data_IF_365939166190
#
_entry.id   IF_365939166190
#
_cell.length_a   1.000
_cell.length_b   1.000
_cell.length_c   1.000
_cell.angle_alpha   90.00
_cell.angle_beta   90.00
_cell.angle_gamma   90.00
#
_symmetry.space_group_name_H-M   'P 1'
#
loop_
_entity.id
_entity.type
_entity.pdbx_description
1 polymer ?
#
# COMPACT_ATOMS: atom_id res chain seq x y z
N UNK A 1 -20.76 -4.50 23.84
CA UNK A 1 -20.22 -3.72 23.02
C UNK A 1 -21.06 -3.78 21.35
N UNK A 2 -22.78 -4.62 21.64
CA UNK A 2 -23.02 -5.33 20.54
C UNK A 2 -24.41 -4.60 19.69
N UNK A 3 -25.12 -3.72 20.11
CA UNK A 3 -26.40 -3.23 20.02
C UNK A 3 -26.01 -2.31 19.02
N UNK A 4 -24.88 -1.73 18.48
CA UNK A 4 -24.35 -0.96 17.41
C UNK A 4 -24.57 -1.84 16.48
N UNK A 5 -23.57 -2.94 15.90
CA UNK A 5 -23.60 -3.62 14.91
C UNK A 5 -24.68 -4.55 14.39
N UNK A 6 -25.39 -5.21 15.51
CA UNK A 6 -26.74 -5.76 14.77
C UNK A 6 -27.63 -4.63 14.68
N UNK A 7 -27.87 -3.48 14.92
CA UNK A 7 -28.58 -1.88 14.25
C UNK A 7 -28.57 -1.91 12.98
N UNK A 8 -26.89 -1.74 12.95
CA UNK A 8 -26.69 -1.27 11.45
C UNK A 8 -26.73 -2.57 10.34
N UNK A 9 -26.71 -3.78 11.13
CA UNK A 9 -26.98 -4.60 10.19
C UNK A 9 -28.73 -4.70 9.67
N UNK A 10 -29.58 -4.43 10.51
CA UNK A 10 -31.16 -5.19 10.40
C UNK A 10 -30.83 -3.48 9.49
N UNK A 11 -30.83 -2.21 9.50
CA UNK A 11 -30.47 -1.26 7.90
C UNK A 11 -30.52 -1.96 7.13
N UNK A 12 -29.15 -2.34 7.12
CA UNK A 12 -28.65 -2.58 5.85
C UNK A 12 -29.45 -3.41 4.74
N UNK A 13 -29.97 -4.51 5.62
CA UNK A 13 -30.95 -5.79 5.08
C UNK A 13 -32.25 -4.55 4.80
N UNK A 14 -32.98 -4.23 5.31
CA UNK A 14 -33.91 -3.16 5.28
C UNK A 14 -33.41 -2.51 3.58
N UNK A 15 -32.36 -1.79 3.33
CA UNK A 15 -32.10 -0.90 2.35
C UNK A 15 -31.92 -2.14 1.15
N UNK A 16 -31.55 -3.43 1.14
CA UNK A 16 -31.39 -3.87 0.27
C UNK A 16 -32.30 -4.51 -0.36
N UNK A 17 -33.16 -4.83 0.61
CA UNK A 17 -34.59 -5.24 0.26
C UNK A 17 -35.66 -4.12 -0.86
N UNK A 18 -35.65 -3.12 0.35
CA UNK A 18 -35.79 -2.09 -1.29
C UNK A 18 -35.54 -1.97 -2.51
N UNK A 19 -34.67 -2.36 -2.86
CA UNK A 19 -33.56 -2.17 -4.12
C UNK A 19 -33.46 -1.17 -4.14
N UNK A 20 -33.00 -0.10 -3.20
CA UNK A 20 -32.44 1.14 -3.33
C UNK A 20 -30.74 0.83 -3.45
N UNK A 21 -30.06 1.66 -5.07
CA UNK A 21 -28.59 1.12 -4.68
C UNK A 21 -27.79 1.82 -3.85
N UNK A 22 -27.44 1.65 -3.00
CA UNK A 22 -26.64 2.42 -1.58
C UNK A 22 -25.42 3.43 -2.97
N UNK A 23 -25.43 4.52 -2.82
CA UNK A 23 -24.12 5.14 -3.34
C UNK A 23 -22.81 4.70 -2.90
N UNK A 24 -22.85 4.46 -1.28
CA UNK A 24 -21.66 3.46 -0.92
C UNK A 24 -21.69 2.70 -0.12
N UNK A 25 -20.78 1.52 -0.92
CA UNK A 25 -20.86 0.21 -0.07
C UNK A 25 -19.67 -0.17 0.74
N UNK A 26 -20.21 -1.50 0.90
CA UNK A 26 -18.70 -2.10 2.46
C UNK A 26 -17.93 -2.33 1.13
N UNK A 27 -17.64 -2.35 0.13
CA UNK A 27 -16.45 -2.09 -0.78
C UNK A 27 -15.50 -0.54 -0.63
N UNK A 28 -16.69 0.37 -1.03
CA UNK A 28 -15.82 1.68 -0.78
C UNK A 28 -15.33 2.12 0.60
N UNK A 29 -16.04 1.18 1.70
CA UNK A 29 -15.79 1.57 3.04
C UNK A 29 -14.33 0.97 3.20
N UNK A 30 -14.05 -0.43 2.57
CA UNK A 30 -12.89 -0.88 2.80
C UNK A 30 -11.97 -0.41 2.18
N UNK A 31 -12.33 0.40 0.98
CA UNK A 31 -10.91 1.01 0.12
C UNK A 31 -10.64 2.24 0.69
N UNK A 32 -11.77 2.61 1.55
CA UNK A 32 -11.28 4.20 2.34
C UNK A 32 -10.57 3.76 3.16
N UNK A 33 -11.10 2.85 4.15
CA UNK A 33 -10.43 2.25 5.79
C UNK A 33 -9.07 2.01 4.87
N UNK A 34 -8.52 1.44 4.27
CA UNK A 34 -6.86 0.54 3.34
C UNK A 34 -6.49 2.12 3.16
N UNK A 35 -6.93 3.56 2.39
CA UNK A 35 -6.38 4.59 2.04
C UNK A 35 -5.67 5.08 3.54
N UNK A 36 -6.62 5.49 4.20
CA UNK A 36 -6.86 6.27 4.99
C UNK A 36 -5.37 5.37 6.28
N UNK A 37 -5.33 4.08 5.98
CA UNK A 37 -3.98 3.35 6.77
C UNK A 37 -2.97 3.40 6.38
N UNK A 38 -3.13 3.54 5.17
CA UNK A 38 -1.55 3.77 4.33
C UNK A 38 -1.14 5.21 4.16
N UNK A 39 -2.25 6.50 4.78
CA UNK A 39 -1.98 7.40 4.88
C UNK A 39 -1.44 7.90 6.24
N UNK A 40 -1.97 7.16 7.15
CA UNK A 40 -1.21 7.25 8.62
C UNK A 40 0.37 6.53 8.52
N UNK A 41 0.32 5.18 7.98
CA UNK A 41 1.53 4.59 8.11
C UNK A 41 2.30 5.12 7.42
N UNK A 42 1.96 6.46 6.46
CA UNK A 42 3.19 7.42 5.69
C UNK A 42 3.21 8.70 6.33
N UNK A 43 2.92 8.94 7.53
CA UNK A 43 2.86 10.45 8.37
C UNK A 43 3.79 9.96 9.70
N UNK A 44 4.27 8.16 10.12
CA UNK A 44 4.73 8.05 10.91
C UNK A 44 5.94 7.54 10.15
N UNK A 45 6.76 8.44 9.96
CA UNK A 45 8.51 7.63 9.34
C UNK A 45 8.93 5.76 9.76
N UNK A 46 8.56 6.21 11.05
CA UNK A 46 9.38 4.45 11.82
C UNK A 46 8.56 3.60 11.44
N UNK A 47 7.35 3.49 11.00
CA UNK A 47 6.39 2.53 10.23
C UNK A 47 6.97 2.30 9.17
N UNK A 48 6.92 3.13 7.97
CA UNK A 48 7.76 3.22 6.85
C UNK A 48 8.82 2.39 7.18
N UNK A 49 9.82 2.68 7.62
CA UNK A 49 11.02 1.75 7.92
C UNK A 49 11.21 0.34 8.15
N UNK A 50 9.71 0.17 8.94
CA UNK A 50 9.66 -1.38 9.46
C UNK A 50 8.81 -1.73 8.47
N UNK A 51 7.88 -1.30 7.90
CA UNK A 51 7.60 -2.21 6.53
C UNK A 51 8.45 -2.62 5.33
N UNK A 52 8.92 -1.91 5.98
CA UNK A 52 10.21 -1.76 4.08
C UNK A 52 11.26 -2.79 4.34
N UNK A 53 11.66 -2.84 5.75
CA UNK A 53 12.36 -3.71 6.49
C UNK A 53 12.29 -5.30 6.23
N UNK A 54 10.81 -5.51 6.04
CA UNK A 54 9.77 -6.71 6.43
C UNK A 54 9.95 -6.96 4.40
N UNK A 55 10.12 -6.28 3.93
CA UNK A 55 9.98 -6.46 1.92
C UNK A 55 11.58 -6.83 1.82
N UNK A 56 11.41 -8.09 0.64
CA UNK A 56 13.08 -8.35 0.14
C UNK A 56 13.29 -7.44 -0.70
N UNK A 57 14.84 -6.77 -0.83
CA UNK A 57 15.76 -5.90 -1.96
C UNK A 57 14.66 -5.53 -3.32
N UNK A 58 14.50 -6.71 -4.09
CA UNK A 58 14.15 -6.56 -5.10
C UNK A 58 12.25 -6.21 -4.52
N UNK A 59 11.56 -6.60 -3.87
CA UNK A 59 10.29 -6.59 -4.14
C UNK A 59 10.04 -4.87 -3.50
N UNK A 60 11.61 -4.60 -2.94
CA UNK A 60 11.35 -2.52 -2.57
C UNK A 60 11.28 -1.73 -4.12
N UNK A 61 12.17 -2.39 -4.66
CA UNK A 61 12.40 -2.29 -6.22
C UNK A 61 11.47 -2.37 -7.45
N UNK A 62 10.19 -3.36 -7.18
CA UNK A 62 9.67 -3.92 -7.51
C UNK A 62 8.62 -2.47 -7.91
N UNK A 63 8.85 -2.14 -9.51
CA UNK A 63 7.31 -1.21 -9.94
C UNK A 63 8.84 0.04 -9.94
N UNK A 64 9.56 0.42 -9.49
CA UNK A 64 10.58 1.55 -9.88
C UNK A 64 11.22 1.46 -11.24
N UNK A 65 10.99 2.51 -12.18
CA UNK A 65 11.79 2.34 -13.15
C UNK A 65 13.61 2.68 -13.03
N UNK A 66 14.29 2.06 -13.90
CA UNK A 66 15.96 1.71 -13.81
C UNK A 66 16.75 3.22 -13.84
N UNK A 67 15.81 3.65 -14.21
CA UNK A 67 16.41 5.43 -13.90
C UNK A 67 16.18 6.14 -12.52
N UNK A 68 15.28 5.64 -11.74
CA UNK A 68 14.93 5.97 -10.79
C UNK A 68 15.88 4.91 -9.41
N UNK A 69 15.79 3.77 -9.56
CA UNK A 69 16.65 2.99 -9.00
C UNK A 69 18.24 3.32 -8.71
N UNK A 70 18.60 3.71 -9.78
CA UNK A 70 20.02 4.25 -10.14
C UNK A 70 20.03 5.91 -9.41
N UNK A 71 19.12 6.59 -9.58
CA UNK A 71 19.01 7.83 -8.65
C UNK A 71 19.67 8.22 -7.29
N UNK A 72 21.07 8.80 -6.95
CA UNK A 72 21.01 8.65 -5.68
C UNK A 72 22.36 7.72 -5.36
N UNK A 73 22.87 6.96 -6.54
CA UNK A 73 23.90 6.16 -7.03
C UNK A 73 24.76 7.08 -7.32
N UNK A 74 26.62 6.77 -6.68
CA UNK A 74 27.68 7.82 -7.76
C UNK A 74 28.07 6.71 -8.93
N UNK A 75 28.49 7.84 -9.76
CA UNK A 75 28.63 7.00 -11.47
C UNK A 75 29.84 6.19 -11.06
N UNK A 76 30.63 6.87 -10.31
CA UNK A 76 32.05 5.97 -9.87
C UNK A 76 31.55 4.34 -9.38
N UNK A 77 30.38 4.15 -8.65
CA UNK A 77 30.22 3.07 -8.13
C UNK A 77 29.23 2.24 -9.30
N UNK A 78 28.70 2.12 -9.99
CA UNK A 78 28.14 2.18 -11.18
C UNK A 78 28.86 1.40 -11.93
N UNK A 79 29.93 2.49 -12.91
CA UNK A 79 30.97 1.87 -13.41
C UNK A 79 31.58 0.74 -12.74
N UNK A 80 32.53 0.86 -11.43
CA UNK A 80 33.16 -0.24 -10.72
C UNK A 80 32.23 -1.45 -11.20
N UNK A 81 30.73 -1.88 -10.34
CA UNK A 81 29.83 -2.56 -10.57
C UNK A 81 29.71 -3.21 -12.04
N UNK A 82 29.67 -2.81 -13.02
CA UNK A 82 29.82 -2.77 -14.24
C UNK A 82 31.03 -3.87 -15.00
N UNK A 83 32.06 -2.84 -14.80
CA UNK A 83 33.89 -3.23 -14.97
C UNK A 83 33.56 -4.69 -13.75
N UNK A 84 33.21 -5.16 -12.79
CA UNK A 84 33.45 -6.34 -12.22
C UNK A 84 32.35 -7.32 -12.51
N UNK A 85 31.02 -6.81 -13.25
CA UNK A 85 30.70 -8.15 -14.00
C UNK A 85 30.61 -8.29 -15.70
N UNK A 86 31.37 -7.34 -16.25
CA UNK A 86 32.01 -7.15 -17.88
C UNK A 86 32.92 -8.37 -17.90
N UNK A 87 34.01 -8.95 -17.05
CA UNK A 87 34.85 -9.80 -16.97
C UNK A 87 34.38 -11.34 -16.60
N UNK A 88 33.23 -11.18 -17.04
CA UNK A 88 32.85 -12.83 -16.75
C UNK A 88 32.22 -13.34 -18.16
#
# INVERSE_FOLDING_TARGET
>A
MDDVSSFVNQLLERYHLEGINMPYTMENFRDKVRKDALEIVTQDNTLKYEVLKRLSPNERLKGLPPDERLNGLSLDFIQEYLAKHQNK
#
